data_IF_877687232456
#
_entry.id   IF_877687232456
#
_cell.length_a   1.000
_cell.length_b   1.000
_cell.length_c   1.000
_cell.angle_alpha   90.00
_cell.angle_beta   90.00
_cell.angle_gamma   90.00
#
_symmetry.space_group_name_H-M   'P 1'
#
loop_
_entity.id
_entity.type
_entity.pdbx_description
1 polymer ?
#
# COMPACT_ATOMS: atom_id res chain seq x y z
N UNK A 1 6.42 20.89 -2.65
CA UNK A 1 5.11 20.19 -2.36
C UNK A 1 5.42 18.83 -1.62
N UNK A 2 4.98 18.95 -0.50
CA UNK A 2 4.52 18.34 0.68
C UNK A 2 4.28 16.74 0.35
N UNK A 3 4.98 15.67 0.23
CA UNK A 3 5.07 13.89 0.04
C UNK A 3 3.56 14.03 1.28
N UNK A 4 2.40 13.58 0.30
CA UNK A 4 1.62 13.26 1.89
C UNK A 4 2.08 11.88 2.34
N UNK A 5 1.61 11.58 3.51
CA UNK A 5 2.25 10.47 4.44
C UNK A 5 1.69 9.33 3.55
N UNK A 6 0.70 9.24 2.96
CA UNK A 6 -0.13 8.40 2.04
C UNK A 6 0.98 7.66 0.43
N UNK A 7 1.69 8.85 0.24
CA UNK A 7 2.34 8.58 -1.13
C UNK A 7 3.69 7.42 -0.69
N UNK A 8 4.16 7.95 0.94
CA UNK A 8 5.11 7.83 1.81
C UNK A 8 5.06 5.80 1.82
N UNK A 9 3.78 5.58 1.97
CA UNK A 9 3.41 4.45 2.72
C UNK A 9 3.51 3.88 1.34
N UNK A 10 3.06 4.23 0.24
CA UNK A 10 2.72 3.36 -0.92
C UNK A 10 4.33 3.01 -1.90
N UNK A 11 5.49 4.17 -1.83
CA UNK A 11 6.16 3.73 -2.09
C UNK A 11 7.03 3.03 -1.36
N UNK A 12 6.84 2.65 0.00
CA UNK A 12 7.92 2.01 1.03
C UNK A 12 7.11 0.33 0.85
N UNK A 13 5.69 0.35 0.09
CA UNK A 13 4.99 -0.95 0.15
C UNK A 13 5.74 -1.22 -1.47
N UNK A 14 5.40 -0.80 -2.28
CA UNK A 14 6.39 -0.49 -3.98
C UNK A 14 7.80 -1.49 -3.78
N UNK A 15 8.39 -0.27 -2.46
CA UNK A 15 9.83 -1.32 -2.63
C UNK A 15 9.91 -2.62 -2.19
N UNK A 16 9.13 -2.64 -1.16
CA UNK A 16 9.41 -3.84 -0.39
C UNK A 16 8.53 -4.78 -0.86
N UNK A 17 7.50 -5.13 -1.66
CA UNK A 17 6.70 -5.92 -2.35
C UNK A 17 6.78 -5.96 -3.71
N UNK A 18 6.77 -5.07 -4.25
CA UNK A 18 7.38 -4.66 -5.52
C UNK A 18 5.29 -3.92 -5.99
N UNK A 19 5.65 -3.64 -7.09
CA UNK A 19 4.20 -2.58 -7.80
C UNK A 19 2.88 -3.54 -8.23
N UNK A 20 4.16 -4.58 -9.02
CA UNK A 20 2.85 -5.38 -9.62
C UNK A 20 1.95 -6.23 -8.38
N UNK A 21 2.41 -6.88 -7.05
CA UNK A 21 2.47 -7.40 -5.73
C UNK A 21 1.64 -6.44 -5.02
N UNK A 22 1.83 -5.58 -4.90
CA UNK A 22 0.80 -4.30 -4.53
C UNK A 22 0.07 -4.23 -5.39
N UNK A 23 -0.70 -3.36 -6.29
CA UNK A 23 -1.54 -3.36 -7.17
C UNK A 23 -2.29 -4.55 -7.02
N UNK A 24 -1.85 -5.80 -7.36
CA UNK A 24 -2.56 -7.08 -6.70
C UNK A 24 -3.25 -7.67 -5.69
N UNK A 25 -2.32 -7.32 -4.66
CA UNK A 25 -3.21 -7.26 -3.29
C UNK A 25 -4.05 -5.97 -2.79
N UNK A 26 -3.73 -4.97 -3.27
CA UNK A 26 -5.23 -3.73 -3.68
C UNK A 26 -5.96 -3.89 -4.57
N UNK A 27 -6.09 -5.17 -5.13
CA UNK A 27 -7.04 -5.55 -6.42
C UNK A 27 -7.39 -3.75 -7.63
N UNK A 28 -5.98 -3.39 -7.36
CA UNK A 28 -6.57 -2.47 -8.69
C UNK A 28 -5.29 -2.55 -9.81
N UNK A 29 -5.55 -1.95 -11.11
CA UNK A 29 -4.62 -2.11 -11.70
C UNK A 29 -3.37 -1.42 -11.60
N UNK A 30 -2.27 -1.68 -11.88
CA UNK A 30 -0.62 -1.16 -11.88
C UNK A 30 -1.17 0.51 -12.05
N UNK A 31 -1.94 0.62 -13.23
CA UNK A 31 -2.01 2.14 -13.90
C UNK A 31 -2.91 3.25 -12.92
N UNK A 32 -3.07 2.76 -11.94
CA UNK A 32 -4.64 3.32 -10.99
C UNK A 32 -2.68 3.88 -9.58
N UNK A 33 -2.47 2.80 -9.71
CA UNK A 33 -1.46 2.88 -8.39
C UNK A 33 -0.57 3.60 -8.52
N UNK A 34 0.25 3.78 -10.34
CA UNK A 34 1.12 4.92 -10.84
C UNK A 34 0.58 6.27 -10.37
N UNK A 35 -0.81 6.36 -10.63
CA UNK A 35 -1.45 7.14 -10.64
C UNK A 35 -1.73 7.97 -9.61
N UNK A 36 -2.29 7.34 -8.34
CA UNK A 36 -1.43 7.18 -6.54
C UNK A 36 -0.42 7.62 -6.48
N UNK A 37 0.58 7.50 -6.74
CA UNK A 37 2.30 7.80 -6.66
C UNK A 37 2.47 8.99 -6.96
N UNK A 38 2.20 9.11 -8.16
CA UNK A 38 2.31 10.64 -9.18
C UNK A 38 1.21 11.65 -8.33
N UNK A 39 0.37 11.53 -7.54
CA UNK A 39 -0.66 12.53 -7.49
C UNK A 39 -1.85 13.10 -7.78
N UNK A 40 -1.70 12.11 -9.52
CA UNK A 40 -2.86 12.63 -10.28
C UNK A 40 -4.24 11.97 -9.46
N UNK A 41 -4.43 11.06 -9.12
CA UNK A 41 -5.33 10.63 -8.24
C UNK A 41 -5.49 10.74 -7.01
N UNK A 42 -6.14 10.55 -6.01
CA UNK A 42 -6.80 10.35 -4.46
C UNK A 42 -6.95 9.12 -4.17
N UNK A 43 -6.07 8.32 -3.48
CA UNK A 43 -6.23 6.93 -2.71
C UNK A 43 -7.61 7.27 -1.85
N UNK A 44 -8.73 6.28 -2.41
CA UNK A 44 -9.91 6.06 -1.56
C UNK A 44 -9.57 5.69 -0.19
N UNK A 45 -10.03 6.33 1.06
CA UNK A 45 -9.93 5.83 2.41
C UNK A 45 -9.95 4.14 2.64
N UNK A 46 -10.65 3.27 2.01
CA UNK A 46 -11.23 1.64 1.54
C UNK A 46 -9.88 1.26 1.45
N UNK A 47 -9.18 1.97 0.39
CA UNK A 47 -7.58 1.22 0.10
C UNK A 47 -6.44 1.42 0.92
N UNK A 48 -6.78 2.73 1.91
CA UNK A 48 -5.65 3.04 2.20
C UNK A 48 -5.24 2.02 3.87
N UNK A 49 -7.36 1.61 4.36
CA UNK A 49 -7.02 0.39 5.31
C UNK A 49 -6.51 -0.98 4.13
N UNK A 50 -6.98 -1.34 3.47
CA UNK A 50 -6.04 -2.33 3.07
C UNK A 50 -4.61 -2.56 2.94
N UNK A 51 -4.03 -1.24 2.58
CA UNK A 51 -2.50 -0.99 2.70
C UNK A 51 -2.17 -0.96 3.77
N UNK A 52 -2.89 -0.67 4.81
CA UNK A 52 -2.20 -0.42 5.77
C UNK A 52 -2.34 -2.13 6.93
N UNK A 53 -3.56 -2.79 6.31
CA UNK A 53 -3.57 -4.37 7.16
C UNK A 53 -2.49 -4.82 5.97
N UNK A 54 -2.12 -4.72 5.11
CA UNK A 54 -0.77 -5.46 4.06
C UNK A 54 0.43 -4.79 4.70
N UNK A 55 0.65 -4.01 5.24
CA UNK A 55 1.86 -3.02 5.78
C UNK A 55 2.03 -3.86 7.40
N UNK A 56 0.96 -4.28 7.66
CA UNK A 56 1.06 -5.04 9.66
C UNK A 56 1.17 -6.65 8.91
N UNK A 57 0.59 -7.06 8.05
CA UNK A 57 1.21 -8.59 8.00
C UNK A 57 2.80 -8.36 7.15
N UNK A 58 3.32 -7.99 6.72
CA UNK A 58 4.73 -7.73 6.37
C UNK A 58 5.53 -7.56 7.21
N UNK A 59 5.29 -6.49 8.03
CA UNK A 59 5.67 -6.08 9.42
C UNK A 59 5.73 -7.45 10.55
N UNK A 60 4.58 -8.48 10.35
CA UNK A 60 4.26 -9.50 11.00
C UNK A 60 4.93 -10.25 10.66
N UNK A 61 6.24 -11.40 11.43
CA UNK A 61 6.53 -12.59 11.59
C UNK A 61 5.16 -12.92 12.32
N UNK A 62 4.92 -13.86 12.01
CA UNK A 62 3.75 -14.76 12.47
C UNK A 62 3.23 -14.07 13.92
N UNK A 63 2.05 -13.62 14.30
CA UNK A 63 1.69 -13.05 15.40
C UNK A 63 1.64 -14.67 16.41
N UNK A 64 2.15 -14.93 17.39
CA UNK A 64 1.72 -16.30 18.23
C UNK A 64 0.78 -15.64 18.77
N UNK A 65 -0.87 -16.74 18.29
CA UNK A 65 -1.97 -16.68 18.95
C UNK A 65 -1.34 -17.29 20.04
N UNK A 66 -2.25 -16.30 21.27
CA UNK A 66 -1.69 -16.40 22.75
C UNK A 66 -3.40 -16.69 23.16
N UNK A 67 -3.46 -18.38 22.66
CA UNK A 67 -4.87 -18.43 23.53
C UNK A 67 -5.21 -18.09 24.99
#
# INVERSE_FOLDING_TARGET
MSKSTRQRLLELMTARIGRSALAASLGVPCAILLDWLNGHSTMPDGKLIVLIDLIDDTEGGPVPTRS
#
